data_IF_300843230692
#
_entry.id   IF_300843230692
#
_cell.length_a   1.000
_cell.length_b   1.000
_cell.length_c   1.000
_cell.angle_alpha   90.00
_cell.angle_beta   90.00
_cell.angle_gamma   90.00
#
_symmetry.space_group_name_H-M   'P 1'
#
loop_
_entity.id
_entity.type
_entity.pdbx_description
1 polymer ?
#
# COMPACT_ATOMS: atom_id res chain seq x y z
N UNK A 1 -56.57 -2.79 0.01
CA UNK A 1 -55.52 -2.53 1.07
C UNK A 1 -54.54 -2.66 0.39
N UNK A 2 -53.62 -1.88 0.63
CA UNK A 2 -52.26 -1.82 -0.21
C UNK A 2 -51.24 -2.63 1.17
N UNK A 3 -50.44 -3.29 1.09
CA UNK A 3 -49.56 -3.48 1.53
C UNK A 3 -48.49 -2.98 1.30
N UNK A 4 -47.67 -2.07 1.65
CA UNK A 4 -46.39 -1.26 1.29
C UNK A 4 -45.32 -2.16 1.87
N UNK A 5 -44.76 -2.66 1.18
CA UNK A 5 -43.51 -3.73 1.25
C UNK A 5 -42.15 -2.59 1.31
N UNK A 6 -42.01 -1.94 2.42
CA UNK A 6 -40.71 -1.13 2.90
C UNK A 6 -39.76 -2.89 3.19
N UNK A 7 -38.88 -2.61 1.96
CA UNK A 7 -37.55 -3.50 2.27
C UNK A 7 -36.69 -3.13 2.98
N UNK A 8 -36.80 -2.71 4.02
CA UNK A 8 -35.87 -2.00 5.27
C UNK A 8 -34.28 -3.06 4.78
N UNK A 9 -33.46 -2.05 3.86
CA UNK A 9 -31.86 -2.73 3.59
C UNK A 9 -31.54 -2.78 4.98
N UNK A 10 -31.00 -3.89 5.77
CA UNK A 10 -30.35 -4.03 6.92
C UNK A 10 -29.16 -4.34 6.29
N UNK A 11 -28.24 -3.50 6.73
CA UNK A 11 -27.18 -3.69 6.44
C UNK A 11 -26.59 -4.87 6.93
N UNK A 12 -26.01 -5.65 5.90
CA UNK A 12 -25.63 -7.15 6.23
C UNK A 12 -24.41 -6.53 7.16
N UNK A 13 -24.47 -7.31 8.60
CA UNK A 13 -23.58 -7.02 9.42
C UNK A 13 -22.10 -7.65 8.85
N UNK A 14 -21.05 -7.10 9.07
CA UNK A 14 -19.87 -7.55 8.41
C UNK A 14 -19.61 -8.56 9.13
N UNK A 15 -18.83 -9.75 8.26
CA UNK A 15 -18.44 -10.95 8.68
C UNK A 15 -17.01 -10.83 10.01
N UNK A 16 -17.69 -11.66 10.91
CA UNK A 16 -16.61 -11.67 11.98
C UNK A 16 -15.64 -13.22 11.76
N UNK A 17 -14.28 -13.11 11.52
CA UNK A 17 -13.71 -14.07 10.87
C UNK A 17 -12.80 -14.73 12.00
N UNK A 18 -11.90 -15.55 12.48
CA UNK A 18 -11.28 -15.83 13.10
C UNK A 18 -9.70 -15.97 12.60
N UNK A 19 -8.94 -15.11 13.14
CA UNK A 19 -7.46 -14.74 12.69
C UNK A 19 -6.75 -15.85 14.10
N UNK A 20 -6.12 -16.89 13.85
CA UNK A 20 -5.30 -17.34 14.95
C UNK A 20 -5.96 -17.66 16.09
N UNK A 21 -6.49 -17.43 16.61
CA UNK A 21 -7.94 -17.37 17.96
C UNK A 21 -8.36 -15.73 18.02
N UNK A 22 -8.38 -15.23 17.32
CA UNK A 22 -9.00 -13.70 17.54
C UNK A 22 -9.65 -13.74 16.56
N UNK A 23 -11.12 -12.93 16.60
CA UNK A 23 -11.78 -12.92 16.30
C UNK A 23 -12.22 -11.14 15.40
N UNK A 24 -11.79 -11.09 14.39
CA UNK A 24 -11.81 -9.45 13.63
C UNK A 24 -12.96 -9.52 12.90
N UNK A 25 -13.38 -7.91 12.44
CA UNK A 25 -14.15 -7.61 11.66
C UNK A 25 -13.62 -7.30 10.37
N UNK A 26 -14.11 -8.01 9.10
CA UNK A 26 -13.81 -8.27 7.41
C UNK A 26 -14.90 -7.83 7.22
N UNK A 27 -14.70 -7.65 5.75
CA UNK A 27 -15.62 -7.11 4.67
C UNK A 27 -15.23 -8.04 3.41
N UNK A 28 -15.68 -9.01 3.05
CA UNK A 28 -15.84 -9.64 1.85
C UNK A 28 -16.54 -8.93 0.32
N UNK A 29 -16.35 -9.31 -0.68
CA UNK A 29 -16.80 -8.78 -1.70
C UNK A 29 -18.24 -10.05 -1.91
N UNK A 30 -18.79 -10.59 -0.58
CA UNK A 30 -19.94 -11.43 -0.63
C UNK A 30 -20.51 -10.67 0.43
N UNK A 31 -19.92 -9.71 1.15
CA UNK A 31 -20.73 -9.12 2.18
C UNK A 31 -21.09 -7.46 1.83
N UNK A 32 -20.19 -7.35 0.62
CA UNK A 32 -20.49 -6.01 0.00
C UNK A 32 -19.93 -5.88 -1.55
N UNK A 33 -20.68 -6.27 -2.37
CA UNK A 33 -20.23 -6.50 -3.63
C UNK A 33 -20.44 -5.40 -4.47
N UNK A 34 -19.69 -5.28 -5.60
CA UNK A 34 -19.15 -4.42 -6.58
C UNK A 34 -20.28 -3.63 -6.78
N UNK A 35 -21.75 -4.14 -7.04
CA UNK A 35 -22.85 -3.32 -7.14
C UNK A 35 -23.03 -2.25 -6.52
N UNK A 36 -23.12 -2.66 -5.05
CA UNK A 36 -23.30 -1.73 -3.82
C UNK A 36 -22.43 -0.62 -3.56
N UNK A 37 -20.83 -1.09 -4.02
CA UNK A 37 -20.54 0.06 -4.31
C UNK A 37 -20.85 1.17 -5.00
N UNK A 38 -21.16 0.92 -6.07
CA UNK A 38 -21.18 1.29 -7.31
C UNK A 38 -22.77 2.30 -6.85
N UNK A 39 -23.62 1.72 -6.32
CA UNK A 39 -24.68 2.35 -5.69
C UNK A 39 -24.09 3.48 -4.82
N UNK A 40 -23.29 2.83 -3.79
CA UNK A 40 -23.00 3.89 -2.94
C UNK A 40 -22.03 5.55 -3.44
N UNK A 41 -21.40 5.12 -4.75
CA UNK A 41 -20.30 5.95 -4.91
C UNK A 41 -21.45 6.64 -6.46
N UNK A 42 -22.26 6.45 -6.67
CA UNK A 42 -23.11 6.76 -7.55
C UNK A 42 -23.03 8.48 -8.27
N UNK A 43 -23.11 9.16 -6.53
CA UNK A 43 -23.59 10.46 -7.02
C UNK A 43 -21.79 11.42 -6.40
N UNK A 44 -21.30 10.34 -6.31
CA UNK A 44 -19.93 10.95 -5.74
C UNK A 44 -18.49 10.79 -7.19
N UNK A 45 -17.70 12.34 -7.04
CA UNK A 45 -16.75 12.20 -8.18
C UNK A 45 -15.64 12.11 -7.08
N UNK A 46 -15.26 10.93 -7.20
CA UNK A 46 -13.65 10.75 -7.04
C UNK A 46 -12.70 11.21 -7.56
N UNK A 47 -11.88 11.94 -7.00
CA UNK A 47 -10.81 13.03 -6.96
C UNK A 47 -9.55 12.41 -6.86
N UNK A 48 -8.60 11.91 -7.66
CA UNK A 48 -7.68 11.27 -7.37
C UNK A 48 -6.38 12.06 -7.58
N UNK A 49 -6.06 13.13 -6.34
CA UNK A 49 -4.46 14.12 -6.52
C UNK A 49 -3.49 13.01 -5.64
N UNK A 50 -2.90 13.34 -7.02
CA UNK A 50 -1.50 12.71 -7.30
C UNK A 50 -1.54 11.27 -8.01
N UNK A 51 -0.52 11.46 -9.25
CA UNK A 51 -0.32 10.06 -9.97
C UNK A 51 0.87 9.61 -10.10
N UNK A 52 1.26 9.12 -8.25
CA UNK A 52 2.73 8.50 -8.28
C UNK A 52 2.61 7.07 -8.61
N UNK A 53 2.97 6.56 -6.97
CA UNK A 53 2.95 4.84 -6.68
C UNK A 53 1.03 4.75 -6.75
N UNK A 54 0.53 5.37 -5.98
CA UNK A 54 -0.30 4.66 -5.63
C UNK A 54 -1.76 4.80 -6.79
N UNK A 55 -1.80 6.24 -6.95
CA UNK A 55 -2.21 6.89 -8.02
C UNK A 55 -2.97 6.12 -9.61
N UNK A 56 -1.65 5.85 -9.85
CA UNK A 56 -2.18 5.03 -10.90
C UNK A 56 -3.35 3.63 -10.97
N UNK A 57 -2.73 3.20 -10.29
CA UNK A 57 -3.35 1.78 -9.54
C UNK A 57 -4.91 1.99 -8.97
N UNK A 58 -5.09 2.71 -8.37
CA UNK A 58 -6.63 3.25 -7.66
C UNK A 58 -7.39 4.03 -8.49
N UNK A 59 -6.90 4.94 -9.45
CA UNK A 59 -7.58 5.56 -10.07
C UNK A 59 -7.97 4.95 -11.30
N UNK A 60 -7.13 3.51 -12.16
CA UNK A 60 -7.82 2.79 -13.19
C UNK A 60 -8.82 1.88 -12.57
N UNK A 61 -8.57 0.73 -12.00
CA UNK A 61 -9.26 -0.10 -11.16
C UNK A 61 -10.86 0.32 -10.71
N UNK A 62 -10.41 1.83 -9.94
CA UNK A 62 -12.13 2.55 -9.93
C UNK A 62 -12.75 2.98 -11.32
N UNK A 63 -11.94 3.29 -11.77
CA UNK A 63 -12.76 3.63 -13.46
C UNK A 63 -13.11 2.25 -14.32
N UNK A 64 -12.80 1.33 -14.16
CA UNK A 64 -12.68 0.09 -14.87
C UNK A 64 -14.04 -0.63 -13.80
N UNK A 65 -13.98 -0.46 -12.87
CA UNK A 65 -15.50 -0.78 -11.99
C UNK A 65 -16.36 0.14 -11.97
N UNK A 66 -16.45 1.07 -13.07
CA UNK A 66 -17.66 2.16 -13.59
C UNK A 66 -17.89 3.00 -12.69
N UNK A 67 -16.45 3.23 -11.85
CA UNK A 67 -16.91 4.68 -10.37
C UNK A 67 -16.15 5.82 -11.24
N UNK A 68 -17.13 7.29 -11.09
CA UNK A 68 -17.05 8.29 -11.84
C UNK A 68 -15.63 8.98 -11.03
N UNK A 69 -14.40 8.61 -11.94
CA UNK A 69 -12.88 9.46 -11.67
C UNK A 69 -12.51 10.36 -12.03
N UNK A 70 -12.07 11.39 -11.18
CA UNK A 70 -11.22 12.38 -12.45
C UNK A 70 -9.85 12.31 -11.52
N UNK A 71 -8.89 12.79 -12.47
CA UNK A 71 -7.14 12.98 -11.90
C UNK A 71 -7.10 14.48 -11.87
N UNK A 72 -6.12 14.60 -10.56
CA UNK A 72 -5.71 15.97 -10.47
C UNK A 72 -4.18 15.92 -10.13
N UNK A 73 -3.56 16.69 -11.12
CA UNK A 73 -2.17 16.48 -11.13
C UNK A 73 -1.53 17.92 -12.07
N UNK A 74 -0.32 18.10 -11.43
CA UNK A 74 0.74 19.32 -11.83
C UNK A 74 0.55 19.30 -13.67
N UNK A 75 -0.17 19.97 -14.63
CA UNK A 75 0.21 20.03 -15.66
C UNK A 75 1.80 19.82 -16.00
N UNK A 76 1.86 19.98 -17.42
CA UNK A 76 3.60 19.14 -17.60
C UNK A 76 4.74 18.75 -17.10
N UNK A 77 3.71 17.56 -16.07
CA UNK A 77 4.47 16.61 -14.90
C UNK A 77 4.28 15.74 -15.93
N UNK A 78 5.43 14.40 -15.55
CA UNK A 78 5.60 13.15 -15.86
C UNK A 78 4.69 12.20 -15.68
N UNK A 79 3.99 12.70 -14.31
CA UNK A 79 2.68 12.02 -14.04
C UNK A 79 1.17 12.69 -14.49
N UNK A 80 1.59 13.87 -15.00
CA UNK A 80 0.62 14.62 -15.86
C UNK A 80 0.71 13.50 -17.13
N UNK A 81 1.35 13.26 -18.11
CA UNK A 81 1.83 12.36 -19.00
C UNK A 81 1.63 11.29 -19.02
N UNK A 82 1.66 10.69 -17.32
CA UNK A 82 0.83 9.09 -17.41
C UNK A 82 -0.30 8.90 -17.37
N UNK A 83 -0.67 10.18 -16.94
CA UNK A 83 -2.62 9.85 -16.86
C UNK A 83 -3.36 9.97 -18.20
N UNK A 84 -2.54 10.83 -19.09
CA UNK A 84 -2.79 11.18 -20.52
C UNK A 84 -2.50 9.52 -21.38
N UNK A 85 -1.32 9.13 -21.13
CA UNK A 85 -1.40 7.90 -21.68
C UNK A 85 -2.22 6.44 -21.40
N UNK A 86 -2.35 6.67 -20.12
CA UNK A 86 -3.19 5.49 -19.02
C UNK A 86 -4.58 5.99 -19.95
N UNK A 87 -5.09 7.26 -20.39
CA UNK A 87 -6.37 7.25 -21.17
C UNK A 87 -7.32 8.12 -20.42
N UNK A 88 -6.85 9.16 -19.31
CA UNK A 88 -7.69 9.93 -18.10
C UNK A 88 -7.19 11.68 -19.67
N UNK A 89 -8.68 12.27 -19.79
CA UNK A 89 -8.76 13.28 -20.74
C UNK A 89 -8.49 14.75 -19.99
N UNK A 90 -7.65 15.47 -20.62
CA UNK A 90 -7.37 16.61 -20.20
C UNK A 90 -8.65 17.71 -20.39
N UNK A 91 -9.10 18.34 -19.38
CA UNK A 91 -10.64 19.12 -19.39
C UNK A 91 -11.64 17.88 -19.03
N UNK A 92 -11.26 17.32 -18.90
CA UNK A 92 -12.78 16.05 -19.10
C UNK A 92 -12.66 15.40 -17.89
N UNK A 93 -11.73 14.53 -17.31
CA UNK A 93 -11.04 13.64 -16.64
C UNK A 93 -9.51 13.75 -15.97
N UNK A 94 -8.77 14.61 -16.74
CA UNK A 94 -7.53 15.35 -15.91
C UNK A 94 -7.48 16.41 -15.67
N UNK A 95 -7.60 17.28 -14.80
CA UNK A 95 -7.03 18.42 -14.22
C UNK A 95 -6.11 19.18 -13.59
N UNK A 96 -6.06 20.38 -13.77
CA UNK A 96 -5.00 20.96 -12.60
C UNK A 96 -5.61 20.26 -11.09
N UNK A 97 -4.47 20.37 -9.74
CA UNK A 97 -5.04 20.02 -8.37
C UNK A 97 -6.20 20.35 -8.26
N UNK A 98 -6.00 22.37 -8.19
CA UNK A 98 -7.16 23.15 -7.70
C UNK A 98 -8.17 22.81 -8.31
N UNK A 99 -8.11 22.27 -9.75
CA UNK A 99 -10.15 22.47 -10.00
C UNK A 99 -10.32 21.20 -9.75
N UNK A 100 -9.42 19.95 -9.95
CA UNK A 100 -10.21 18.79 -9.60
C UNK A 100 -10.59 18.42 -8.22
N UNK A 101 -9.84 19.32 -7.17
CA UNK A 101 -10.30 19.54 -5.82
C UNK A 101 -11.70 20.33 -5.91
N UNK A 102 -12.05 21.11 -6.80
CA UNK A 102 -13.25 21.85 -6.74
C UNK A 102 -14.23 20.91 -6.74
N UNK A 103 -14.11 19.82 -8.79
CA UNK A 103 -15.40 18.86 -8.76
C UNK A 103 -15.06 18.14 -8.09
N UNK A 104 -14.26 17.48 -7.06
CA UNK A 104 -14.41 16.37 -6.18
C UNK A 104 -14.99 16.63 -4.98
N UNK A 105 -16.08 15.47 -5.07
CA UNK A 105 -16.41 15.02 -3.37
C UNK A 105 -15.68 14.21 -2.10
N UNK A 106 -15.39 13.16 -3.08
CA UNK A 106 -14.45 12.59 -2.43
C UNK A 106 -12.91 12.62 -3.12
N UNK A 107 -12.28 13.30 -1.95
CA UNK A 107 -10.59 13.83 -2.65
C UNK A 107 -9.82 12.36 -2.00
N UNK A 108 -9.22 11.73 -2.76
CA UNK A 108 -8.28 11.13 -2.85
C UNK A 108 -6.92 11.48 -2.71
N UNK A 109 -6.02 11.65 -1.61
CA UNK A 109 -4.95 12.49 -1.31
C UNK A 109 -3.90 11.68 -0.68
N UNK A 110 -3.07 11.23 -2.68
CA UNK A 110 -2.17 10.57 -2.82
C UNK A 110 -0.86 10.70 -3.10
N UNK A 111 -0.40 12.13 -3.16
CA UNK A 111 0.92 12.60 -3.09
C UNK A 111 1.68 12.07 -2.12
N UNK A 112 2.97 12.04 -2.20
CA UNK A 112 3.86 11.68 -1.33
C UNK A 112 3.94 13.00 0.03
N UNK A 113 3.98 11.92 1.28
CA UNK A 113 4.21 12.31 2.32
C UNK A 113 4.04 14.20 2.63
N UNK A 114 5.60 14.41 2.38
CA UNK A 114 6.11 15.69 1.78
C UNK A 114 5.05 16.61 0.96
N UNK A 115 4.85 16.23 -0.33
CA UNK A 115 4.33 17.46 -1.17
C UNK A 115 2.40 17.55 -0.18
N UNK A 116 1.69 15.97 0.63
CA UNK A 116 0.68 16.43 1.07
C UNK A 116 0.84 17.29 1.96
N UNK A 117 1.94 17.79 2.75
CA UNK A 117 2.02 18.77 3.80
C UNK A 117 2.40 19.64 3.35
N UNK A 118 2.95 19.71 1.79
CA UNK A 118 3.28 21.36 1.20
C UNK A 118 1.89 21.81 0.29
N UNK A 119 0.97 21.31 0.27
CA UNK A 119 -0.38 21.02 -0.75
C UNK A 119 -1.52 21.03 0.32
N UNK A 120 -1.10 21.25 1.56
CA UNK A 120 -1.94 21.08 2.57
C UNK A 120 -2.73 21.94 2.83
N UNK A 121 -2.50 23.52 2.80
CA UNK A 121 -2.93 24.73 2.80
C UNK A 121 -3.86 24.53 1.45
N UNK A 122 -3.74 24.46 0.45
CA UNK A 122 -4.22 24.52 -0.83
C UNK A 122 -5.84 23.36 -0.63
N UNK A 123 -5.41 22.11 -0.30
CA UNK A 123 -6.37 20.95 -0.42
C UNK A 123 -7.71 21.69 0.68
N UNK A 124 -7.29 22.05 2.14
CA UNK A 124 -7.87 22.24 3.41
C UNK A 124 -9.30 23.65 2.77
N UNK A 125 -8.51 24.20 1.62
CA UNK A 125 -9.51 24.78 1.09
C UNK A 125 -10.80 24.59 0.42
N UNK A 126 -10.83 23.60 -0.25
CA UNK A 126 -11.55 22.78 -1.16
C UNK A 126 -12.66 21.86 -0.72
N UNK A 127 -12.38 21.66 0.80
CA UNK A 127 -12.42 20.04 1.83
C UNK A 127 -13.89 21.27 2.33
N UNK A 128 -14.56 21.14 1.90
CA UNK A 128 -16.49 22.22 2.28
C UNK A 128 -17.09 20.95 2.97
N UNK A 129 -17.85 21.12 3.19
CA UNK A 129 -18.64 20.39 4.67
C UNK A 129 -19.39 19.19 3.43
N UNK A 130 -19.58 18.17 3.69
CA UNK A 130 -20.26 17.13 3.38
C UNK A 130 -19.24 15.99 2.52
N UNK A 131 -17.98 17.28 2.13
CA UNK A 131 -16.90 16.10 1.52
C UNK A 131 -16.19 15.07 2.00
N UNK A 132 -15.94 14.41 1.25
CA UNK A 132 -14.86 13.33 2.11
C UNK A 132 -13.28 13.27 1.66
N UNK A 133 -12.17 12.86 2.66
CA UNK A 133 -10.97 12.70 2.46
C UNK A 133 -10.35 11.32 3.02
N UNK A 134 -10.03 10.98 2.11
CA UNK A 134 -8.97 9.73 1.73
C UNK A 134 -7.66 9.76 1.81
N UNK A 135 -7.12 9.00 2.60
CA UNK A 135 -5.85 8.37 2.41
C UNK A 135 -5.59 6.99 1.78
N UNK A 136 -4.39 6.27 1.76
CA UNK A 136 -3.89 5.25 1.21
C UNK A 136 -2.83 4.92 2.40
N UNK A 137 -2.76 5.73 3.20
CA UNK A 137 -1.72 5.36 4.07
C UNK A 137 -1.86 7.05 5.24
N UNK A 138 -2.05 6.54 6.63
CA UNK A 138 -2.78 7.89 7.51
C UNK A 138 -1.33 8.28 8.21
N UNK A 139 0.23 8.51 7.43
CA UNK A 139 0.53 9.34 8.08
C UNK A 139 0.60 10.63 8.34
N UNK A 140 -0.20 11.43 7.61
CA UNK A 140 0.03 13.44 7.22
C UNK A 140 -1.67 12.99 9.31
N UNK A 141 -2.38 12.19 9.18
CA UNK A 141 -3.15 12.29 10.76
C UNK A 141 -2.60 12.36 11.38
N UNK A 142 -1.80 10.42 11.63
CA UNK A 142 -1.52 10.13 12.64
C UNK A 142 -0.29 11.02 13.18
N UNK A 143 0.46 11.21 12.13
CA UNK A 143 1.97 12.50 12.78
C UNK A 143 1.00 14.20 12.53
N UNK A 144 -0.34 14.76 12.72
CA UNK A 144 -0.28 15.87 12.38
C UNK A 144 0.22 16.65 13.23
N UNK A 145 1.03 16.76 14.48
CA UNK A 145 1.50 17.58 15.34
C UNK A 145 3.00 17.91 13.97
N UNK A 146 3.47 17.27 13.49
CA UNK A 146 4.68 17.19 12.68
C UNK A 146 4.54 17.84 11.11
N UNK A 147 3.37 17.18 10.88
CA UNK A 147 2.21 17.60 9.29
C UNK A 147 1.59 18.80 9.42
N UNK A 148 0.83 18.99 10.41
CA UNK A 148 -0.06 19.85 10.36
C UNK A 148 -1.43 19.80 9.89
N UNK A 149 -1.50 18.30 9.06
CA UNK A 149 -2.69 18.22 8.41
C UNK A 149 -4.27 17.77 9.35
N UNK A 150 -4.90 18.79 9.85
CA UNK A 150 -6.09 18.98 10.88
C UNK A 150 -7.27 19.14 9.92
N UNK A 151 -8.23 18.32 9.26
CA UNK A 151 -8.70 18.26 9.04
C UNK A 151 -10.46 19.05 9.07
N UNK A 152 -11.01 20.21 8.27
CA UNK A 152 -12.22 20.57 8.81
C UNK A 152 -13.20 19.32 9.44
N UNK A 153 -14.13 19.73 10.43
CA UNK A 153 -14.76 19.00 11.41
C UNK A 153 -15.87 18.23 10.47
N UNK A 154 -16.57 18.96 9.90
CA UNK A 154 -17.60 18.80 8.66
C UNK A 154 -17.11 18.26 7.55
N UNK A 155 -16.08 17.46 7.41
CA UNK A 155 -15.79 16.52 6.23
C UNK A 155 -15.12 15.05 6.60
N UNK A 156 -16.16 14.21 6.00
CA UNK A 156 -15.39 12.77 6.36
C UNK A 156 -13.98 12.62 5.96
N UNK A 157 -13.42 11.46 7.26
CA UNK A 157 -11.63 11.44 6.83
C UNK A 157 -11.95 10.01 7.24
N UNK A 158 -11.17 9.25 6.17
CA UNK A 158 -10.73 7.91 6.03
C UNK A 158 -9.58 7.45 5.17
N UNK A 159 -9.48 5.85 5.66
CA UNK A 159 -8.60 5.58 4.95
C UNK A 159 -8.65 4.06 4.25
N UNK A 160 -8.19 3.85 3.11
CA UNK A 160 -7.74 1.95 2.88
C UNK A 160 -6.66 2.18 2.09
N UNK A 161 -5.99 1.44 2.73
CA UNK A 161 -4.32 1.21 2.60
C UNK A 161 -4.36 -0.58 2.10
N UNK A 162 -3.98 -0.49 0.78
CA UNK A 162 -3.71 -1.76 -0.34
C UNK A 162 -2.21 -2.19 0.67
N UNK A 163 -2.30 -3.90 1.14
CA UNK A 163 -1.21 -4.24 1.17
C UNK A 163 -0.23 -4.69 -0.13
N UNK A 164 0.37 -3.37 -0.56
CA UNK A 164 1.32 -3.76 -1.80
C UNK A 164 1.66 -2.14 -2.57
N UNK A 165 2.33 -2.73 -3.41
CA UNK A 165 2.20 -1.27 -4.25
C UNK A 165 1.10 -1.30 -5.54
N UNK A 166 1.29 0.23 -5.83
CA UNK A 166 -0.17 0.66 -7.07
C UNK A 166 0.13 -0.28 -7.73
N UNK A 167 1.71 -0.52 -8.23
CA UNK A 167 1.64 -1.33 -9.65
C UNK A 167 1.39 -2.75 -9.34
N UNK A 168 1.52 -3.18 -8.10
CA UNK A 168 1.10 -4.84 -7.87
C UNK A 168 -1.17 -4.70 -7.54
N UNK A 169 -1.50 -3.76 -6.68
CA UNK A 169 -2.73 -3.54 -6.71
C UNK A 169 -3.32 -3.86 -8.29
N UNK A 170 -2.65 -3.20 -9.56
CA UNK A 170 -3.23 -3.11 -10.87
C UNK A 170 -3.02 -4.38 -11.54
N UNK A 171 -1.74 -4.71 -10.99
CA UNK A 171 -1.92 -6.11 -11.66
C UNK A 171 -2.49 -7.70 -11.21
N UNK A 172 -2.44 -7.23 -10.20
CA UNK A 172 -3.52 -8.46 -9.45
C UNK A 172 -5.23 -7.94 -10.10
N UNK A 173 -5.52 -7.17 -9.94
CA UNK A 173 -6.72 -6.40 -10.67
C UNK A 173 -6.94 -7.25 -11.89
N UNK A 174 -6.19 -6.92 -12.80
CA UNK A 174 -5.93 -7.42 -13.87
C UNK A 174 -6.21 -8.76 -14.61
N UNK A 175 -5.67 -9.62 -13.29
CA UNK A 175 -5.64 -10.79 -13.28
C UNK A 175 -7.09 -11.57 -13.02
N UNK A 176 -8.05 -10.47 -12.19
CA UNK A 176 -9.43 -10.81 -11.41
C UNK A 176 -8.94 -11.56 -10.05
N UNK A 177 -7.57 -10.78 -9.52
CA UNK A 177 -7.35 -11.25 -8.20
C UNK A 177 -7.34 -9.90 -7.40
N UNK A 178 -6.97 -9.48 -5.99
CA UNK A 178 -6.98 -8.69 -5.04
C UNK A 178 -6.29 -8.42 -4.26
N UNK A 179 -5.44 -7.46 -4.17
CA UNK A 179 -4.38 -7.15 -2.97
C UNK A 179 -5.81 -6.82 -1.08
N UNK A 180 -5.07 -7.46 -0.08
CA UNK A 180 -6.05 -7.53 0.75
C UNK A 180 -5.77 -5.75 1.00
N UNK A 181 -6.50 -4.88 1.85
CA UNK A 181 -6.25 -3.72 2.27
C UNK A 181 -6.86 -3.35 4.16
N UNK A 182 -6.47 -3.01 4.45
CA UNK A 182 -7.00 -2.19 5.59
C UNK A 182 -7.81 -1.13 5.34
N UNK A 183 -8.62 -0.61 6.04
CA UNK A 183 -9.53 0.60 6.26
C UNK A 183 -9.94 1.23 7.64
N UNK A 184 -10.19 2.34 7.96
CA UNK A 184 -10.04 2.93 9.15
C UNK A 184 -11.06 4.00 8.67
N UNK A 185 -12.22 4.55 9.67
CA UNK A 185 -12.65 6.12 9.65
C UNK A 185 -11.80 6.22 10.68
N UNK A 186 -11.71 7.70 10.15
CA UNK A 186 -10.78 8.44 11.61
C UNK A 186 -12.18 9.43 12.14
N UNK A 187 -12.85 10.08 11.22
CA UNK A 187 -13.82 11.34 11.53
C UNK A 187 -15.17 10.99 10.06
N UNK A 188 -16.20 10.88 10.61
CA UNK A 188 -17.51 10.55 10.38
C UNK A 188 -18.61 12.22 10.70
N UNK A 189 -18.62 13.06 9.73
CA UNK A 189 -19.19 14.09 9.87
C UNK A 189 -20.49 13.67 9.07
N UNK A 190 -21.17 13.29 8.41
CA UNK A 190 -21.86 12.57 7.25
C UNK A 190 -23.07 11.49 7.80
N UNK A 191 -22.33 10.55 8.50
CA UNK A 191 -22.94 9.37 8.76
C UNK A 191 -22.72 8.72 7.69
N UNK A 192 -21.87 8.21 6.79
CA UNK A 192 -21.88 7.96 5.38
C UNK A 192 -20.28 7.30 5.48
N UNK A 193 -19.26 7.98 6.34
CA UNK A 193 -18.10 7.56 6.49
C UNK A 193 -17.61 6.25 5.78
N UNK A 194 -18.29 5.58 6.74
CA UNK A 194 -18.11 3.66 6.59
C UNK A 194 -18.62 3.27 5.28
N UNK A 195 -19.41 3.74 5.16
CA UNK A 195 -19.94 2.87 3.58
C UNK A 195 -19.12 3.65 2.37
N UNK A 196 -18.73 4.40 2.50
CA UNK A 196 -17.53 5.50 1.63
C UNK A 196 -16.33 5.08 1.27
N UNK A 197 -15.95 4.56 2.35
CA UNK A 197 -14.75 3.82 2.56
C UNK A 197 -14.78 2.31 2.13
N UNK A 198 -15.98 1.51 2.33
CA UNK A 198 -15.81 0.32 2.28
C UNK A 198 -16.23 -0.13 0.59
N UNK A 199 -16.60 0.79 -0.27
CA UNK A 199 -17.43 1.26 -1.31
C UNK A 199 -16.21 1.17 -2.08
N UNK A 200 -15.41 2.20 -1.68
CA UNK A 200 -13.76 2.38 -2.13
C UNK A 200 -13.10 1.61 -2.02
N UNK A 201 -13.12 1.08 -1.28
CA UNK A 201 -12.05 -0.61 -1.36
C UNK A 201 -12.48 -1.30 -1.73
N UNK A 202 -13.25 -1.75 -2.60
CA UNK A 202 -14.16 -2.57 -3.32
C UNK A 202 -13.84 -1.82 -4.41
N UNK A 203 -14.23 -1.10 -4.69
CA UNK A 203 -13.93 -0.17 -5.89
C UNK A 203 -12.34 -0.09 -6.48
N UNK A 204 -11.39 -0.11 -5.39
CA UNK A 204 -10.21 -0.10 -5.77
C UNK A 204 -9.39 -1.72 -6.47
N UNK A 205 -10.45 -2.85 -6.14
CA UNK A 205 -10.03 -4.25 -6.20
C UNK A 205 -9.49 -4.76 -5.25
N UNK A 206 -9.47 -4.30 -3.49
CA UNK A 206 -9.15 -5.18 -2.91
C UNK A 206 -10.05 -6.84 -2.81
N UNK A 207 -8.91 -7.51 -2.32
CA UNK A 207 -9.24 -9.13 -1.98
C UNK A 207 -10.24 -8.96 -0.67
N UNK A 208 -9.84 -8.64 0.47
CA UNK A 208 -10.72 -8.19 1.69
C UNK A 208 -10.62 -6.99 2.25
N UNK A 209 -11.23 -6.83 2.99
CA UNK A 209 -11.24 -5.13 3.63
C UNK A 209 -11.19 -6.20 4.81
N UNK A 210 -10.19 -5.46 5.99
CA UNK A 210 -9.90 -5.83 7.05
C UNK A 210 -9.91 -4.45 8.26
N UNK A 211 -10.73 -4.40 9.40
CA UNK A 211 -10.92 -2.96 9.87
C UNK A 211 -9.70 -2.63 11.18
N UNK A 212 -9.33 -1.56 10.82
CA UNK A 212 -7.90 -1.08 11.67
C UNK A 212 -8.26 0.56 12.56
N UNK A 213 -7.31 1.20 12.62
CA UNK A 213 -7.31 3.07 13.45
C UNK A 213 -6.01 3.22 12.51
N UNK A 214 -6.34 4.96 11.93
CA UNK A 214 -5.36 5.40 11.97
C UNK A 214 -3.84 5.12 12.28
N UNK A 215 -3.99 4.77 13.62
CA UNK A 215 -2.45 4.61 14.45
C UNK A 215 -2.06 3.46 14.41
N UNK A 216 -2.55 2.08 14.37
CA UNK A 216 -2.08 1.13 14.15
C UNK A 216 -2.16 0.81 12.49
N UNK A 217 -2.34 1.91 11.68
CA UNK A 217 -2.33 1.23 10.14
C UNK A 217 -0.87 1.66 10.00
N UNK A 218 -0.45 3.33 10.39
CA UNK A 218 0.73 3.49 10.27
C UNK A 218 2.29 3.02 10.61
N UNK A 219 1.78 2.42 11.84
CA UNK A 219 2.56 2.03 12.91
C UNK A 219 3.35 0.62 12.66
N UNK A 220 2.41 -0.42 11.94
CA UNK A 220 2.58 -1.52 11.77
C UNK A 220 2.79 -1.25 9.92
N UNK A 221 3.21 -0.38 9.12
CA UNK A 221 3.42 -0.01 7.62
C UNK A 221 4.79 0.44 7.72
N UNK A 222 4.93 1.25 8.88
CA UNK A 222 6.33 1.92 9.03
C UNK A 222 7.06 1.12 9.41
N UNK A 223 6.76 0.03 10.21
CA UNK A 223 7.38 -1.12 10.89
C UNK A 223 8.02 -2.45 9.46
N UNK A 224 6.83 -2.74 9.14
CA UNK A 224 6.82 -3.92 7.98
C UNK A 224 7.43 -3.33 6.64
N UNK A 225 7.41 -2.24 6.29
CA UNK A 225 8.04 -1.64 5.14
C UNK A 225 9.50 -1.66 5.67
N UNK A 226 10.21 -1.07 6.59
CA UNK A 226 11.49 -1.31 7.37
C UNK A 226 12.23 -2.43 7.74
N UNK A 227 11.12 -3.26 7.97
CA UNK A 227 11.53 -4.79 8.43
C UNK A 227 11.27 -5.51 7.41
N UNK A 228 10.38 -6.62 7.35
CA UNK A 228 10.34 -7.74 6.79
C UNK A 228 10.13 -7.81 5.26
N UNK A 229 9.32 -6.54 5.03
CA UNK A 229 8.79 -6.07 3.45
C UNK A 229 9.92 -5.59 2.94
N UNK A 230 10.94 -4.64 3.35
CA UNK A 230 12.05 -4.24 2.45
C UNK A 230 13.56 -4.53 3.18
N UNK A 231 13.33 -3.49 4.23
CA UNK A 231 14.40 -2.85 5.36
C UNK A 231 15.78 -4.37 5.83
N UNK A 232 14.86 -5.21 6.26
CA UNK A 232 15.37 -6.54 7.11
C UNK A 232 15.75 -7.92 5.83
N UNK A 233 14.59 -7.78 5.05
CA UNK A 233 15.35 -8.71 4.04
C UNK A 233 16.02 -8.12 3.21
N UNK A 234 16.52 -6.96 2.91
CA UNK A 234 17.58 -6.65 2.02
C UNK A 234 18.75 -6.80 3.22
N UNK A 235 18.70 -6.58 4.26
CA UNK A 235 20.26 -6.76 5.25
C UNK A 235 20.50 -8.21 5.35
N UNK A 236 19.50 -9.07 5.49
CA UNK A 236 19.71 -10.86 5.30
C UNK A 236 20.31 -10.92 4.00
N UNK A 237 19.94 -10.60 3.34
CA UNK A 237 20.48 -10.79 1.79
C UNK A 237 22.01 -10.60 1.57
N UNK A 238 21.87 -9.57 2.16
CA UNK A 238 23.58 -9.01 1.92
C UNK A 238 24.48 -9.85 2.58
N UNK A 239 23.59 -10.30 4.21
CA UNK A 239 24.50 -10.39 5.17
C UNK A 239 25.06 -12.38 4.34
N UNK A 240 23.94 -13.00 3.77
CA UNK A 240 24.00 -14.72 3.52
C UNK A 240 25.14 -14.20 2.01
N UNK A 241 25.19 -13.62 1.58
CA UNK A 241 25.83 -13.29 0.67
C UNK A 241 27.16 -12.87 0.73
N UNK A 242 27.67 -11.95 1.53
CA UNK A 242 28.83 -12.26 2.03
C UNK A 242 29.58 -12.93 2.57
N UNK A 243 28.49 -13.79 3.47
CA UNK A 243 29.53 -14.59 3.94
C UNK A 243 29.73 -16.24 3.32
N UNK A 244 28.69 -16.00 2.02
CA UNK A 244 28.87 -17.12 1.22
C UNK A 244 30.24 -16.72 -0.02
N UNK A 245 30.49 -15.34 -0.42
CA UNK A 245 31.41 -14.64 -0.66
C UNK A 245 32.64 -14.86 -0.14
N UNK A 246 33.07 -14.79 1.11
CA UNK A 246 33.96 -14.77 1.98
C UNK A 246 34.25 -16.06 2.06
N UNK A 247 33.81 -16.84 2.32
CA UNK A 247 34.07 -18.77 1.91
C UNK A 247 34.14 -19.27 0.48
N UNK A 248 34.28 -18.40 -0.46
CA UNK A 248 34.65 -18.74 -2.11
C UNK A 248 33.72 -18.88 -2.84
N UNK A 249 32.43 -19.35 -2.59
CA UNK A 249 31.62 -19.40 -3.42
C UNK A 249 31.26 -18.05 -4.53
N UNK A 250 31.49 -18.96 -5.64
CA UNK A 250 31.18 -17.40 -6.98
C UNK A 250 30.03 -16.42 -6.80
N UNK A 251 29.99 -15.74 -7.48
CA UNK A 251 29.10 -14.67 -7.16
C UNK A 251 27.39 -15.06 -8.02
N UNK A 252 27.93 -15.66 -8.51
CA UNK A 252 26.22 -16.50 -9.29
C UNK A 252 25.84 -17.74 -8.37
N UNK A 253 26.43 -18.34 -8.13
CA UNK A 253 26.50 -19.28 -6.65
C UNK A 253 26.02 -18.80 -5.40
N UNK A 254 26.04 -17.71 -4.99
CA UNK A 254 25.51 -17.24 -3.70
C UNK A 254 24.43 -16.33 -3.97
N UNK A 255 24.17 -15.64 -5.20
CA UNK A 255 23.46 -15.16 -5.89
C UNK A 255 22.12 -16.15 -5.55
N UNK A 256 22.23 -17.31 -6.36
CA UNK A 256 21.23 -17.94 -6.50
C UNK A 256 20.67 -18.83 -5.02
N UNK A 257 21.53 -18.80 -4.48
CA UNK A 257 21.59 -19.89 -3.26
C UNK A 257 20.86 -18.65 -1.76
N UNK A 258 21.04 -17.30 -2.37
CA UNK A 258 20.10 -16.12 -1.13
C UNK A 258 19.29 -15.48 -1.76
N UNK A 259 18.96 -15.33 -2.99
CA UNK A 259 18.01 -14.42 -3.85
C UNK A 259 16.80 -15.36 -4.28
N UNK A 260 17.85 -15.52 -5.32
CA UNK A 260 16.77 -16.35 -7.10
C UNK A 260 16.08 -17.54 -6.23
N UNK A 261 16.75 -18.47 -5.64
CA UNK A 261 16.08 -19.47 -5.30
C UNK A 261 14.67 -19.04 -4.28
N UNK A 262 14.67 -18.11 -3.42
CA UNK A 262 14.06 -17.65 -2.40
C UNK A 262 12.88 -16.84 -3.07
N UNK A 263 13.07 -15.94 -4.30
CA UNK A 263 11.87 -15.30 -4.70
C UNK A 263 11.31 -15.51 -5.86
N UNK A 264 12.25 -16.89 -6.34
CA UNK A 264 11.63 -17.23 -7.79
C UNK A 264 10.57 -18.55 -7.84
N UNK A 265 11.47 -19.26 -6.42
CA UNK A 265 10.99 -20.83 -6.32
C UNK A 265 10.09 -20.49 -5.09
N UNK A 266 10.58 -20.32 -3.55
CA UNK A 266 9.87 -21.07 -2.28
C UNK A 266 9.42 -19.50 -2.20
N UNK A 267 9.48 -18.43 -1.96
CA UNK A 267 8.50 -17.39 -1.98
C UNK A 267 6.70 -17.31 -2.19
N UNK A 268 6.35 -18.19 -3.75
CA UNK A 268 5.12 -18.03 -4.46
C UNK A 268 4.63 -19.10 -3.78
N UNK A 269 5.37 -20.79 -3.07
CA UNK A 269 5.00 -21.67 -2.55
C UNK A 269 4.77 -21.21 -1.36
N UNK A 270 5.58 -20.56 -0.20
CA UNK A 270 5.26 -19.98 0.90
C UNK A 270 3.52 -19.17 0.98
N UNK A 271 3.53 -18.58 -0.32
CA UNK A 271 2.05 -17.43 -0.23
C UNK A 271 0.64 -18.37 -0.52
N UNK A 272 0.81 -19.86 -1.39
CA UNK A 272 -0.08 -20.76 -1.80
C UNK A 272 0.01 -21.20 -0.51
N UNK A 273 0.59 -21.67 0.24
CA UNK A 273 0.55 -22.97 1.14
C UNK A 273 1.15 -23.22 2.71
N UNK A 274 1.61 -21.63 2.76
CA UNK A 274 2.22 -21.55 4.73
C UNK A 274 3.74 -22.11 4.64
N UNK A 275 4.26 -21.68 5.80
CA UNK A 275 6.12 -22.37 5.93
C UNK A 275 5.81 -23.49 6.40
N UNK A 276 4.96 -24.27 7.15
CA UNK A 276 4.86 -25.23 7.53
C UNK A 276 4.71 -26.47 6.26
N UNK A 277 3.61 -25.88 5.40
CA UNK A 277 3.81 -27.15 3.72
C UNK A 277 5.20 -26.78 3.16
N UNK A 278 5.70 -25.98 3.16
CA UNK A 278 7.48 -25.59 2.53
C UNK A 278 8.20 -26.57 3.16
N UNK A 279 8.72 -26.26 4.20
CA UNK A 279 9.30 -27.44 4.86
C UNK A 279 8.99 -28.97 4.99
N UNK A 280 7.73 -29.32 5.24
CA UNK A 280 7.13 -30.75 4.86
C UNK A 280 8.12 -31.01 3.52
N UNK A 281 7.71 -30.34 2.50
CA UNK A 281 7.88 -30.64 0.67
C UNK A 281 9.68 -30.21 0.24
N UNK A 282 10.31 -30.06 1.43
CA UNK A 282 11.88 -30.35 1.15
C UNK A 282 12.46 -31.39 1.79
N UNK A 283 13.77 -31.22 1.50
CA UNK A 283 14.52 -32.51 1.70
C UNK A 283 14.97 -32.87 3.32
N UNK A 284 14.80 -33.74 3.61
CA UNK A 284 14.88 -34.03 5.45
C UNK A 284 16.31 -33.12 5.64
N UNK A 285 17.19 -32.90 5.01
CA UNK A 285 18.54 -32.30 5.22
C UNK A 285 17.92 -30.54 5.62
N UNK A 286 17.18 -30.57 4.49
CA UNK A 286 16.68 -28.73 4.55
C UNK A 286 15.66 -28.79 5.88
N UNK A 287 14.60 -29.83 6.31
CA UNK A 287 13.87 -29.48 6.61
C UNK A 287 14.79 -29.39 8.49
N UNK A 288 15.35 -30.35 8.58
CA UNK A 288 15.83 -30.31 10.10
C UNK A 288 16.97 -29.17 10.05
N UNK A 289 17.53 -28.65 8.85
CA UNK A 289 18.66 -27.29 8.98
C UNK A 289 17.66 -26.08 9.00
N UNK A 290 16.16 -25.96 8.31
CA UNK A 290 15.77 -24.86 8.92
C UNK A 290 15.04 -25.02 9.99
N UNK A 291 14.44 -26.06 10.47
CA UNK A 291 13.96 -25.97 11.74
C UNK A 291 14.83 -25.54 13.22
N UNK A 292 16.00 -25.77 12.86
CA UNK A 292 17.12 -25.51 14.34
C UNK A 292 17.42 -24.16 13.86
N UNK A 293 17.67 -23.55 12.54
CA UNK A 293 18.29 -22.48 12.90
C UNK A 293 16.99 -21.07 12.66
N UNK A 294 15.89 -21.25 12.32
CA UNK A 294 15.12 -20.15 12.28
C UNK A 294 14.50 -19.64 13.48
N UNK A 295 14.46 -20.28 14.75
CA UNK A 295 15.03 -19.66 16.51
C UNK A 295 16.00 -18.81 16.74
N UNK A 296 16.99 -19.40 16.35
CA UNK A 296 18.30 -18.68 16.36
C UNK A 296 18.38 -17.08 15.67
N UNK A 297 17.31 -17.10 14.26
CA UNK A 297 17.57 -15.99 13.65
C UNK A 297 16.49 -14.96 14.15
N UNK A 298 15.40 -15.68 14.55
CA UNK A 298 13.99 -14.88 15.11
C UNK A 298 14.71 -14.08 16.75
N UNK A 299 15.46 -14.73 17.40
CA UNK A 299 16.01 -14.62 18.62
C UNK A 299 17.14 -13.34 18.38
N UNK A 300 18.12 -13.49 17.13
CA UNK A 300 19.02 -12.14 16.76
C UNK A 300 18.24 -11.39 16.20
N UNK A 301 16.85 -11.27 15.79
CA UNK A 301 16.81 -9.93 15.31
C UNK A 301 15.19 -9.98 15.86
N UNK A 302 14.56 -9.97 16.90
CA UNK A 302 14.03 -9.73 17.60
C UNK A 302 14.13 -8.36 18.45
N UNK A 303 15.11 -8.09 19.11
CA UNK A 303 15.59 -6.78 19.49
C UNK A 303 15.33 -5.61 18.47
N UNK A 304 15.71 -6.05 17.05
CA UNK A 304 15.75 -4.83 16.30
C UNK A 304 14.48 -4.26 15.97
N UNK A 305 13.48 -5.56 15.53
CA UNK A 305 12.19 -5.23 15.64
C UNK A 305 11.45 -4.13 16.70
N UNK A 306 11.69 -4.47 18.07
CA UNK A 306 11.72 -3.69 19.34
C UNK A 306 11.98 -2.12 18.99
N UNK A 307 13.29 -2.14 18.86
CA UNK A 307 13.92 -0.76 18.57
C UNK A 307 13.25 -0.12 17.29
N UNK A 308 13.08 -1.09 16.28
CA UNK A 308 12.41 -0.34 15.16
C UNK A 308 10.86 0.44 15.56
N UNK A 309 10.05 -0.77 16.16
CA UNK A 309 8.85 -0.51 16.54
C UNK A 309 8.69 0.76 17.57
N UNK A 310 9.90 1.07 18.38
CA UNK A 310 9.95 2.11 19.32
C UNK A 310 10.33 3.58 18.71
N UNK A 311 11.16 3.59 17.62
CA UNK A 311 11.69 4.48 17.33
C UNK A 311 9.80 5.06 16.14
N UNK A 312 9.50 3.79 15.64
CA UNK A 312 8.36 4.37 14.70
C UNK A 312 6.76 5.01 15.62
N UNK A 313 6.90 4.56 16.81
CA UNK A 313 5.54 4.90 17.89
C UNK A 313 6.01 6.32 18.59
N UNK A 314 7.53 6.67 18.74
CA UNK A 314 7.64 7.34 19.28
C UNK A 314 7.84 8.78 17.96
N UNK A 315 7.52 8.44 16.61
CA UNK A 315 7.13 9.44 15.71
C UNK A 315 9.19 9.85 14.85
N UNK A 316 9.88 8.91 15.24
CA UNK A 316 11.52 9.29 14.80
C UNK A 316 11.46 9.46 13.59
N UNK A 317 11.13 7.82 13.02
CA UNK A 317 10.92 7.38 11.79
C UNK A 317 10.49 8.34 10.93
N UNK A 318 8.86 8.40 11.15
CA UNK A 318 8.21 10.08 10.78
C UNK A 318 9.38 11.26 10.33
N UNK A 319 9.79 11.96 11.35
CA UNK A 319 10.37 13.01 11.30
C UNK A 319 11.63 13.16 10.44
N UNK A 320 12.54 11.31 10.25
CA UNK A 320 13.29 11.21 9.54
C UNK A 320 12.92 11.55 7.91
N UNK A 321 11.79 10.68 7.62
CA UNK A 321 11.30 10.64 6.31
C UNK A 321 10.65 12.36 6.05
N UNK A 322 9.91 12.99 6.94
CA UNK A 322 9.91 14.63 6.49
C UNK A 322 11.11 15.42 6.05
N UNK A 323 12.23 15.22 7.12
CA UNK A 323 13.46 16.24 7.20
C UNK A 323 14.42 15.27 5.63
N UNK A 324 14.14 14.23 5.45
CA UNK A 324 15.10 13.89 4.21
C UNK A 324 14.12 14.29 3.05
N UNK A 325 13.04 14.28 2.57
CA UNK A 325 11.75 14.34 1.51
C UNK A 325 11.40 15.60 1.42
N UNK A 326 11.50 16.35 2.23
CA UNK A 326 11.02 17.89 2.49
C UNK A 326 12.78 19.00 1.54
N UNK A 327 13.85 18.19 1.76
CA UNK A 327 15.29 18.92 1.00
C UNK A 327 15.00 19.08 -1.02
N UNK A 328 15.54 19.97 -0.75
CA UNK A 328 15.41 20.31 -2.13
C UNK A 328 16.29 19.18 -3.39
N UNK A 329 17.56 18.36 -2.57
CA UNK A 329 18.61 17.46 -3.33
C UNK A 329 18.06 16.05 -3.08
N UNK A 330 17.06 15.87 -2.18
CA UNK A 330 16.39 14.67 -2.34
C UNK A 330 15.92 13.42 -3.37
N UNK A 331 15.71 14.05 -4.30
CA UNK A 331 15.67 13.04 -5.39
C UNK A 331 17.06 12.76 -5.93
N UNK A 332 18.48 13.60 -5.51
CA UNK A 332 19.63 13.62 -6.39
C UNK A 332 20.46 12.09 -5.65
N UNK A 333 20.07 12.33 -4.29
CA UNK A 333 20.41 11.50 -3.03
C UNK A 333 20.19 9.91 -3.11
N UNK A 334 18.57 10.47 -2.84
CA UNK A 334 17.87 8.70 -3.59
C UNK A 334 18.36 8.22 -4.75
N UNK A 335 18.56 8.79 -5.61
CA UNK A 335 19.29 8.07 -7.08
C UNK A 335 20.84 7.73 -6.44
N UNK A 336 21.40 8.57 -5.72
CA UNK A 336 22.75 8.11 -5.37
C UNK A 336 22.91 6.55 -4.44
N UNK A 337 21.88 6.68 -3.63
CA UNK A 337 21.86 5.36 -2.75
C UNK A 337 21.12 4.38 -3.28
N UNK A 338 20.21 4.65 -4.48
CA UNK A 338 19.60 3.66 -5.59
C UNK A 338 20.94 3.16 -5.98
N UNK A 339 21.74 3.84 -6.45
CA UNK A 339 22.83 3.51 -7.15
C UNK A 339 23.89 2.52 -6.46
N UNK A 340 24.20 2.76 -5.42
CA UNK A 340 25.26 2.31 -4.62
C UNK A 340 24.20 0.78 -4.38
N UNK A 341 23.30 0.91 -3.87
CA UNK A 341 22.57 -0.39 -3.99
C UNK A 341 22.92 -1.35 -5.30
N UNK A 342 22.23 -0.83 -6.77
CA UNK A 342 22.27 -1.44 -7.37
C UNK A 342 23.47 -1.97 -8.24
N UNK A 343 24.93 -0.97 -8.07
CA UNK A 343 26.00 -1.04 -8.05
C UNK A 343 26.81 -2.12 -7.44
N UNK A 344 26.26 -2.29 -6.42
CA UNK A 344 27.05 -3.95 -5.50
C UNK A 344 26.90 -5.11 -6.03
N UNK A 345 27.69 -5.79 -5.91
CA UNK A 345 28.16 -7.07 -6.81
C UNK A 345 27.39 -8.04 -6.75
N UNK A 346 26.46 -8.15 -4.99
CA UNK A 346 25.15 -8.81 -5.26
C UNK A 346 23.92 -8.53 -6.44
N UNK A 347 23.86 -7.31 -6.45
CA UNK A 347 22.79 -6.69 -7.60
C UNK A 347 23.11 -6.79 -8.71
N UNK A 348 24.56 -6.67 -8.93
CA UNK A 348 24.98 -7.44 -10.81
C UNK A 348 25.19 -8.42 -10.59
N UNK A 349 25.19 -9.40 -9.86
CA UNK A 349 25.08 -10.68 -10.23
C UNK A 349 23.60 -11.14 -10.39
N UNK A 350 22.79 -10.54 -9.58
CA UNK A 350 21.33 -10.78 -9.97
C UNK A 350 21.09 -10.17 -11.24
N UNK A 351 21.60 -9.43 -11.70
CA UNK A 351 21.15 -8.52 -13.17
C UNK A 351 21.35 -9.87 -14.06
N UNK A 352 22.67 -10.07 -14.15
CA UNK A 352 23.33 -11.28 -14.90
C UNK A 352 22.01 -12.71 -14.72
N UNK A 353 21.62 -13.18 -13.42
CA UNK A 353 21.14 -14.41 -13.09
C UNK A 353 19.72 -13.61 -13.96
N UNK A 354 18.80 -13.06 -13.79
CA UNK A 354 17.82 -12.63 -14.44
C UNK A 354 17.86 -12.56 -16.00
N UNK A 355 18.85 -12.06 -16.28
CA UNK A 355 18.90 -11.91 -17.85
C UNK A 355 18.93 -13.22 -18.22
N UNK A 356 19.35 -14.66 -17.74
CA UNK A 356 19.35 -16.14 -18.28
C UNK A 356 18.21 -16.34 -17.97
N UNK A 357 16.82 -15.77 -17.55
CA UNK A 357 16.05 -16.75 -17.72
C UNK A 357 15.21 -16.23 -18.99
N UNK A 358 14.85 -18.06 -19.16
CA UNK A 358 14.31 -18.25 -20.83
C UNK A 358 13.10 -17.22 -21.12
N UNK A 359 12.15 -16.71 -20.21
CA UNK A 359 11.29 -16.06 -19.75
C UNK A 359 11.40 -14.38 -20.61
N UNK A 360 13.06 -14.25 -20.41
CA UNK A 360 13.47 -12.65 -20.22
C UNK A 360 14.61 -12.62 -21.89
N UNK A 361 14.92 -13.69 -22.91
CA UNK A 361 15.71 -14.33 -23.78
C UNK A 361 14.74 -14.42 -25.21
#
# INVERSE_FOLDING_TARGET
>A
MNQNNQKTNKIKKMAKLNFGGVEENVVTRDEFPLEKAQEVLKEEVVAVIGYGVQGPGQALNQKDNGINVIVGQRKNSKSWDKAVADGFVPGETLFEIEEALEKGTIICYLLSDAAQIEYWPTVKKHLTSGKALYFSHGFGITFNERTGIVPPADVDVFLVAPKGSGTSLRRMFLQNRGLNSSFAVYQDATGKARDRVTALGIAIGSGYLFETDFKKEVYSDLAGERGTLMGAVQGIFAAQYDVLRKNGHSPSEAFNETVEELTQSLMPLVAENGMDWMYANCSTTAQRGALDWWKRFRDATSPLFEELYDNVAKGNEAQRSIDSNSKPDYREKLEAELTELRESEMWKAGKTVRSLRPENN
#
